data_IF_195497765566
#
_entry.id   IF_195497765566
#
_cell.length_a   1.000
_cell.length_b   1.000
_cell.length_c   1.000
_cell.angle_alpha   90.00
_cell.angle_beta   90.00
_cell.angle_gamma   90.00
#
_symmetry.space_group_name_H-M   'P 1'
#
loop_
_entity.id
_entity.type
_entity.pdbx_description
1 polymer ?
#
# COMPACT_ATOMS: atom_id res chain seq x y z
N UNK A 1 4.00 -13.54 19.20
CA UNK A 1 4.41 -12.50 18.56
C UNK A 1 3.95 -12.27 17.49
N UNK A 2 3.97 -10.52 17.33
CA UNK A 2 2.55 -9.89 16.40
C UNK A 2 3.79 -10.11 14.91
N UNK A 3 3.01 -10.17 13.87
CA UNK A 3 3.77 -10.38 12.88
C UNK A 3 3.88 -8.62 12.08
N UNK A 4 4.40 -8.14 11.66
CA UNK A 4 3.89 -6.22 10.83
C UNK A 4 3.30 -6.79 9.51
N UNK A 5 3.77 -8.00 9.68
CA UNK A 5 2.44 -8.59 8.01
C UNK A 5 0.77 -8.24 8.03
N UNK A 6 0.65 -8.28 9.83
CA UNK A 6 -0.83 -8.38 10.03
C UNK A 6 -0.86 -7.29 10.23
N UNK A 7 -0.54 -5.95 10.39
CA UNK A 7 -0.75 -4.73 10.16
C UNK A 7 -1.87 -3.60 9.38
N UNK A 8 -2.70 -2.94 10.27
CA UNK A 8 -3.90 -2.42 9.79
C UNK A 8 -3.33 -0.84 9.12
N UNK A 9 -3.37 -0.64 8.46
CA UNK A 9 -3.58 1.24 8.06
C UNK A 9 -4.91 2.16 9.00
N UNK A 10 -4.58 2.73 9.67
CA UNK A 10 -5.75 3.78 10.37
C UNK A 10 -6.06 4.23 9.21
N UNK A 11 -7.53 4.44 9.50
CA UNK A 11 -8.73 4.90 8.19
C UNK A 11 -8.20 6.10 8.30
N UNK A 12 -8.03 7.40 9.01
CA UNK A 12 -7.59 8.54 8.90
C UNK A 12 -5.93 8.75 8.11
N UNK A 13 -5.26 7.86 7.94
CA UNK A 13 -4.38 7.53 7.07
C UNK A 13 -4.09 7.10 5.92
N UNK A 14 -5.67 6.36 5.72
CA UNK A 14 -5.80 6.25 4.61
C UNK A 14 -6.45 7.45 3.52
N UNK A 15 -7.40 8.26 4.74
CA UNK A 15 -8.06 9.11 3.99
C UNK A 15 -6.87 10.42 3.26
N UNK A 16 -5.40 10.46 4.24
CA UNK A 16 -4.89 11.50 3.82
C UNK A 16 -4.15 10.88 2.72
N UNK A 17 -3.58 9.78 2.53
CA UNK A 17 -3.24 9.38 1.78
C UNK A 17 -4.31 9.67 0.51
N UNK A 18 -4.93 9.15 0.09
CA UNK A 18 -6.35 9.71 -0.69
C UNK A 18 -6.24 11.03 -0.88
N UNK A 19 -6.18 12.03 -0.33
CA UNK A 19 -5.86 13.45 -0.20
C UNK A 19 -5.23 14.10 -1.05
N UNK A 20 -3.76 13.31 -0.52
CA UNK A 20 -2.57 13.31 -0.79
C UNK A 20 -2.27 13.94 -2.47
N UNK A 21 -3.33 12.42 -2.97
CA UNK A 21 -2.99 12.29 -4.41
C UNK A 21 -4.22 12.69 -5.16
N UNK A 22 -5.37 12.73 -4.35
CA UNK A 22 -6.64 12.95 -5.07
C UNK A 22 -7.37 11.91 -5.58
N UNK A 23 -6.94 10.60 -5.46
CA UNK A 23 -7.18 9.68 -5.67
C UNK A 23 -8.59 8.47 -4.57
N UNK A 24 -9.38 7.95 -5.15
CA UNK A 24 -9.95 7.40 -4.02
C UNK A 24 -9.97 5.79 -4.73
N UNK A 25 -9.35 4.84 -4.30
CA UNK A 25 -9.14 3.89 -5.05
C UNK A 25 -10.64 2.67 -4.74
N UNK A 26 -11.21 1.95 -5.87
CA UNK A 26 -12.04 1.11 -5.52
C UNK A 26 -11.82 -0.18 -4.64
N UNK A 27 -10.65 -0.57 -5.12
CA UNK A 27 -10.40 -2.08 -4.78
C UNK A 27 -8.75 -1.92 -3.28
N UNK A 28 -9.37 -2.83 -2.50
CA UNK A 28 -8.06 -2.35 -1.41
C UNK A 28 -7.59 -4.58 -1.92
N UNK A 29 -6.49 -4.31 -2.34
CA UNK A 29 -5.62 -5.61 -2.49
C UNK A 29 -5.13 -6.27 -1.18
N UNK A 30 -5.27 -5.80 -0.63
CA UNK A 30 -4.48 -6.59 0.98
C UNK A 30 -5.07 -6.49 1.93
N UNK A 31 -6.48 -6.83 2.45
CA UNK A 31 -7.37 -7.18 3.24
C UNK A 31 -8.66 -8.11 3.96
N UNK A 32 -8.89 -7.59 5.14
CA UNK A 32 -9.94 -8.46 5.13
C UNK A 32 -11.27 -7.41 5.17
N UNK A 33 -12.27 -8.39 5.30
CA UNK A 33 -13.59 -7.54 5.41
C UNK A 33 -13.90 -6.75 6.70
N UNK A 34 -13.22 -6.96 7.41
CA UNK A 34 -13.28 -6.00 8.55
C UNK A 34 -12.31 -4.93 8.58
N UNK A 35 -11.15 -4.88 8.13
CA UNK A 35 -10.26 -4.19 7.63
C UNK A 35 -9.79 -3.14 6.62
N UNK A 36 -10.70 -3.79 5.73
CA UNK A 36 -10.64 -2.94 4.23
C UNK A 36 -10.73 -1.30 4.19
N UNK A 37 -10.04 -0.71 3.24
CA UNK A 37 -10.43 0.44 3.06
C UNK A 37 -11.48 0.85 1.57
N UNK A 38 -11.77 0.21 0.83
CA UNK A 38 -12.32 0.22 -0.48
C UNK A 38 -13.58 -0.94 0.12
N UNK A 39 -14.95 -0.47 -0.95
CA UNK A 39 -15.63 -1.58 -1.31
C UNK A 39 -15.24 -3.16 -1.67
N UNK A 40 -14.54 -2.89 -2.50
CA UNK A 40 -14.02 -4.82 -3.22
C UNK A 40 -12.60 -4.51 -2.46
N UNK A 41 -12.53 -5.76 -2.63
CA UNK A 41 -10.94 -6.30 -1.69
C UNK A 41 -10.36 -7.94 -2.26
N UNK A 42 -9.22 -7.99 -1.82
CA UNK A 42 -9.29 -9.13 -1.90
C UNK A 42 -8.28 -9.88 -0.70
N UNK A 43 -8.64 -11.06 -0.21
CA UNK A 43 -8.34 -11.45 1.06
C UNK A 43 -7.73 -12.38 1.21
N UNK A 44 -7.10 -12.85 -0.18
CA UNK A 44 -6.17 -14.02 -0.72
C UNK A 44 -6.03 -13.86 -2.05
N UNK A 45 -4.80 -14.80 -1.79
CA UNK A 45 -4.08 -14.98 -3.67
C UNK A 45 -4.00 -13.86 -4.44
N UNK A 46 -3.79 -12.25 -3.69
CA UNK A 46 -4.04 -11.20 -4.72
C UNK A 46 -2.88 -11.46 -5.33
N UNK A 47 -1.57 -12.03 -5.52
CA UNK A 47 -0.85 -12.10 -6.61
C UNK A 47 -0.95 -13.14 -8.11
N UNK A 48 -2.15 -13.41 -7.89
CA UNK A 48 -2.68 -14.54 -8.62
C UNK A 48 -3.94 -13.54 -9.39
N UNK A 49 -4.32 -12.37 -8.95
CA UNK A 49 -5.48 -12.21 -9.13
C UNK A 49 -5.36 -10.62 -10.45
N UNK A 50 -6.51 -10.48 -10.92
CA UNK A 50 -6.11 -8.90 -11.77
C UNK A 50 -6.26 -7.41 -10.84
N UNK A 51 -5.71 -6.31 -11.15
CA UNK A 51 -6.19 -5.62 -10.25
C UNK A 51 -6.30 -4.53 -11.15
N UNK A 52 -7.70 -4.28 -11.71
CA UNK A 52 -7.89 -3.92 -13.11
C UNK A 52 -8.91 -2.29 -12.60
N UNK A 53 -8.97 -1.90 -11.20
CA UNK A 53 -9.14 -0.56 -11.15
C UNK A 53 -8.23 -0.29 -10.13
N UNK A 54 -8.60 1.00 -9.90
CA UNK A 54 -7.51 1.98 -8.65
C UNK A 54 -7.44 1.52 -8.08
N UNK A 55 -6.44 0.85 -7.18
CA UNK A 55 -6.34 0.55 -5.88
C UNK A 55 -5.52 0.82 -5.13
N UNK A 56 -5.98 0.20 -3.52
CA UNK A 56 -4.68 0.68 -2.57
C UNK A 56 -4.19 -0.27 -2.29
N UNK A 57 -3.17 -0.56 -1.39
CA UNK A 57 -2.20 -1.57 -1.31
C UNK A 57 -1.06 -1.13 -0.25
N UNK A 58 -1.16 -1.85 1.32
CA UNK A 58 -0.34 -1.70 2.28
C UNK A 58 -0.12 -3.48 2.52
N UNK A 59 1.20 -3.56 1.71
CA UNK A 59 1.36 -5.39 1.90
C UNK A 59 2.23 -5.61 2.97
N UNK A 60 2.15 -6.90 3.30
CA UNK A 60 3.16 -7.56 3.97
C UNK A 60 4.61 -7.25 4.04
N UNK A 61 4.98 -6.51 4.86
CA UNK A 61 6.34 -5.95 4.50
C UNK A 61 7.47 -6.93 4.33
N UNK A 62 7.22 -8.47 5.24
CA UNK A 62 8.17 -9.44 5.07
C UNK A 62 8.10 -9.61 3.11
N UNK A 63 7.56 -9.01 2.53
CA UNK A 63 6.87 -9.21 0.79
C UNK A 63 6.80 -8.01 -0.12
N UNK A 64 7.48 -7.36 0.23
CA UNK A 64 7.53 -6.01 -0.07
C UNK A 64 7.83 -5.79 -1.55
N UNK A 65 9.09 -7.07 -2.23
CA UNK A 65 9.74 -6.86 -2.96
C UNK A 65 8.56 -7.65 -4.22
N UNK A 66 7.90 -8.72 -4.08
CA UNK A 66 6.79 -9.06 -4.76
C UNK A 66 5.32 -8.46 -5.03
N UNK A 67 4.88 -7.94 -3.73
CA UNK A 67 4.11 -6.92 -3.62
C UNK A 67 4.47 -5.63 -4.33
N UNK A 68 4.84 -5.19 -4.79
CA UNK A 68 5.55 -4.41 -5.26
C UNK A 68 5.63 -3.82 -6.79
N UNK A 69 6.27 -4.85 -7.50
CA UNK A 69 6.62 -5.25 -8.76
C UNK A 69 5.00 -5.42 -9.18
N UNK A 70 4.54 -6.49 -8.45
CA UNK A 70 3.44 -6.86 -8.98
C UNK A 70 2.18 -5.73 -9.42
N UNK A 71 2.37 -5.09 -8.38
CA UNK A 71 1.46 -3.85 -8.37
C UNK A 71 1.48 -2.91 -9.27
N UNK A 72 3.26 -2.75 -9.41
CA UNK A 72 3.92 -2.04 -10.59
C UNK A 72 2.80 -2.28 -12.13
N UNK A 73 3.25 -3.72 -12.31
CA UNK A 73 2.82 -4.25 -13.94
C UNK A 73 1.56 -4.54 -13.77
N UNK A 74 0.26 -4.46 -12.73
CA UNK A 74 -1.04 -4.22 -12.33
C UNK A 74 -1.34 -2.84 -13.16
N UNK A 75 -0.52 -1.71 -12.79
CA UNK A 75 -0.84 -0.74 -13.07
C UNK A 75 -0.90 -0.08 -14.22
N UNK A 76 0.28 -0.76 -15.15
CA UNK A 76 0.97 -0.56 -16.73
C UNK A 76 -0.73 -1.40 -17.13
N UNK A 77 -0.66 -2.65 -16.88
CA UNK A 77 -1.66 -3.19 -17.76
C UNK A 77 -2.89 -3.00 -17.56
N UNK A 78 -3.38 -2.76 -16.98
CA UNK A 78 -4.58 -2.09 -16.56
C UNK A 78 -4.68 -0.30 -16.81
N UNK A 79 -3.55 0.46 -16.97
CA UNK A 79 -3.95 1.42 -16.74
C UNK A 79 -4.59 1.84 -16.08
N UNK A 80 -4.43 2.10 -14.94
CA UNK A 80 -5.18 2.31 -13.10
C UNK A 80 -4.13 2.72 -12.53
N UNK A 81 -4.70 3.84 -11.96
CA UNK A 81 -4.21 4.44 -10.58
C UNK A 81 -3.36 3.19 -9.32
N UNK A 82 -2.01 3.01 -8.91
CA UNK A 82 -1.85 2.64 -7.71
C UNK A 82 -1.56 3.12 -6.86
N UNK A 83 -2.13 2.98 -5.35
CA UNK A 83 -1.94 3.54 -4.18
C UNK A 83 -1.17 2.79 -2.90
N UNK A 84 -0.09 3.32 -2.38
CA UNK A 84 0.53 2.18 -1.69
C UNK A 84 1.11 3.14 -0.19
N UNK A 85 0.91 2.63 1.07
CA UNK A 85 2.00 2.52 1.72
C UNK A 85 2.61 1.92 2.12
N UNK A 86 4.27 2.00 2.08
CA UNK A 86 5.30 1.58 1.96
C UNK A 86 6.37 1.98 3.02
N UNK A 87 7.05 0.70 3.88
CA UNK A 87 8.26 1.56 4.15
C UNK A 87 9.44 1.89 3.74
N UNK A 88 10.31 2.83 4.33
CA UNK A 88 11.11 3.31 2.83
C UNK A 88 12.24 2.58 3.25
N UNK A 89 12.65 2.38 2.07
CA UNK A 89 13.35 1.07 1.84
C UNK A 89 14.42 1.61 0.64
N UNK A 90 15.13 2.95 0.56
CA UNK A 90 15.96 3.26 -0.57
C UNK A 90 16.94 2.41 -1.22
N UNK A 91 17.41 1.94 -0.04
CA UNK A 91 18.46 0.85 -0.89
C UNK A 91 18.30 -0.38 -1.28
N UNK A 92 16.79 -0.75 -1.41
CA UNK A 92 16.48 -1.83 -2.00
C UNK A 92 16.46 -1.95 -3.52
N UNK A 93 16.31 -2.99 -4.38
CA UNK A 93 15.82 -2.93 -5.31
C UNK A 93 14.45 -2.92 -6.20
N UNK A 94 13.52 -3.25 -5.00
CA UNK A 94 12.42 -2.83 -5.84
C UNK A 94 12.00 -1.14 -5.85
N UNK A 95 12.82 -0.49 -4.76
CA UNK A 95 12.46 0.67 -4.80
C UNK A 95 12.94 1.50 -5.93
N UNK A 96 13.98 1.15 -6.50
CA UNK A 96 14.47 1.41 -7.00
C UNK A 96 13.91 0.88 -9.11
N UNK A 97 13.62 0.07 -8.85
CA UNK A 97 12.64 -0.80 -10.23
C UNK A 97 11.71 -0.54 -10.01
N UNK A 98 10.44 -0.18 -9.17
CA UNK A 98 9.45 0.45 -9.36
C UNK A 98 9.26 1.02 -8.57
N UNK A 99 9.53 2.31 -8.23
CA UNK A 99 8.86 3.31 -7.69
C UNK A 99 10.23 4.79 -8.11
N UNK A 100 11.28 4.35 -7.82
CA UNK A 100 12.25 5.80 -7.92
C UNK A 100 11.82 5.85 -9.11
N UNK A 101 11.37 7.48 -9.84
CA UNK A 101 11.01 7.73 -10.92
C UNK A 101 10.13 7.26 -12.23
N UNK A 102 9.45 6.46 -11.19
CA UNK A 102 8.37 5.95 -11.85
C UNK A 102 6.89 6.09 -10.79
N UNK A 103 7.14 6.58 -10.15
CA UNK A 103 5.47 6.68 -8.95
C UNK A 103 5.87 8.13 -8.50
N UNK A 104 5.17 8.70 -7.72
CA UNK A 104 5.21 10.14 -6.85
C UNK A 104 5.37 9.29 -5.25
N UNK A 105 6.03 10.56 -4.72
CA UNK A 105 6.09 9.80 -3.22
C UNK A 105 6.30 10.59 -2.51
N UNK A 106 5.51 10.28 -1.29
CA UNK A 106 5.35 11.59 -0.35
C UNK A 106 5.73 11.20 0.83
N UNK A 107 6.64 11.75 1.85
CA UNK A 107 7.03 10.89 3.11
C UNK A 107 6.18 11.49 4.18
N UNK A 108 6.40 10.31 5.31
CA UNK A 108 4.94 11.28 5.83
C UNK A 108 6.01 11.31 7.44
N UNK A 109 5.51 12.81 7.93
CA UNK A 109 6.44 13.28 9.33
C UNK A 109 5.92 12.15 10.08
N UNK A 110 7.10 11.60 10.95
CA UNK A 110 6.54 11.30 12.32
C UNK A 110 7.02 9.16 11.62
N UNK A 111 6.07 8.13 12.42
CA UNK A 111 5.61 6.86 12.13
C UNK A 111 4.65 6.35 12.33
N UNK A 112 4.10 5.80 11.44
CA UNK A 112 2.49 5.40 11.62
C UNK A 112 2.19 4.22 12.14
N UNK A 113 1.22 4.44 13.36
CA UNK A 113 0.93 3.68 14.63
C UNK A 113 -0.21 3.04 13.49
N UNK A 114 0.29 1.84 13.06
CA UNK A 114 -0.36 0.62 12.38
C UNK A 114 -1.66 0.03 13.64
N UNK A 115 -2.67 -0.54 13.29
CA UNK A 115 -3.29 -1.09 14.18
C UNK A 115 -3.87 -2.58 14.10
N UNK A 116 -3.90 -3.50 14.93
CA UNK A 116 -4.27 -4.93 15.08
C UNK A 116 -5.96 -4.84 15.74
N UNK A 117 -6.52 -5.53 15.09
CA UNK A 117 -8.18 -5.87 15.20
C UNK A 117 -8.45 -4.19 15.86
N UNK A 118 -8.58 -2.67 14.88
CA UNK A 118 -8.92 -1.80 14.87
C UNK A 118 -7.97 -1.11 16.77
N UNK A 119 -7.00 -1.97 16.77
CA UNK A 119 -6.27 -1.35 18.25
C UNK A 119 -4.81 -1.00 18.05
N UNK A 120 -4.01 0.62 17.84
CA UNK A 120 -2.98 0.82 17.68
C UNK A 120 -2.08 0.21 18.31
N UNK A 121 -1.21 0.19 17.74
CA UNK A 121 0.12 -0.92 17.99
C UNK A 121 0.94 0.08 18.70
N UNK A 122 2.23 -0.24 19.43
CA UNK A 122 3.17 0.40 19.62
C UNK A 122 4.06 0.84 18.56
N UNK A 123 4.94 1.70 18.58
CA UNK A 123 6.24 2.29 18.22
C UNK A 123 6.49 1.02 16.63
N UNK A 124 6.33 1.67 15.30
CA UNK A 124 6.45 0.77 14.32
C UNK A 124 8.52 1.41 14.27
N UNK A 125 8.89 0.20 13.53
CA UNK A 125 10.72 0.18 13.48
C UNK A 125 10.84 0.62 11.98
N UNK A 126 10.41 1.58 11.14
CA UNK A 126 10.52 2.15 10.29
C UNK A 126 9.71 3.31 9.80
N UNK A 127 9.93 4.14 8.82
CA UNK A 127 9.69 5.44 8.21
C UNK A 127 8.51 4.95 7.42
N UNK A 128 7.46 5.76 6.77
CA UNK A 128 6.79 5.52 6.47
C UNK A 128 6.51 6.15 5.04
N UNK A 129 6.16 5.86 3.67
CA UNK A 129 6.18 6.73 2.43
C UNK A 129 4.40 6.48 2.11
N UNK A 130 3.88 7.39 1.22
CA UNK A 130 3.12 7.47 0.71
C UNK A 130 3.58 7.49 -1.37
N UNK A 131 3.14 6.22 -1.76
CA UNK A 131 3.46 5.86 -3.43
C UNK A 131 2.41 6.36 -3.74
N UNK A 132 2.44 6.66 -5.42
CA UNK A 132 1.24 6.56 -5.79
C UNK A 132 2.03 6.33 -7.78
N UNK A 133 1.49 4.98 -8.68
CA UNK A 133 1.75 4.71 -9.46
C UNK A 133 0.04 5.58 -10.57
N UNK A 134 0.70 6.84 -10.89
CA UNK A 134 -0.75 7.83 -11.65
C UNK A 134 -0.99 6.92 -12.81
N UNK A 135 -1.86 6.25 -13.78
CA UNK A 135 -2.45 6.39 -14.66
C UNK A 135 -2.56 7.15 -15.78
N UNK A 136 -1.80 6.81 -17.09
CA UNK A 136 -1.45 7.23 -18.01
C UNK A 136 -2.37 8.35 -18.75
#
# INVERSE_FOLDING_TARGET
MIRMDNYETPLEIYERLCDCFGIYPKLDVCATKENRKCKEYYDHESLKREWSKDFFMNPPYSECNKWVKYAYFQHLKHNVNGLAILPVSTGSAYWHDYIFDKASIAYFKGRIKFELNHIPQANPRFDSAFVCWHKV
#
